data_IF_239227829453
#
_entry.id   IF_239227829453
#
_cell.length_a   1.000
_cell.length_b   1.000
_cell.length_c   1.000
_cell.angle_alpha   90.00
_cell.angle_beta   90.00
_cell.angle_gamma   90.00
#
_symmetry.space_group_name_H-M   'P 1'
#
loop_
_entity.id
_entity.type
_entity.pdbx_description
1 polymer ?
#
# COMPACT_ATOMS: atom_id res chain seq x y z
N UNK A 1 19.71 15.22 -7.91
CA UNK A 1 19.79 16.82 -6.72
C UNK A 1 19.41 15.47 -6.01
N UNK A 2 20.32 15.62 -4.66
CA UNK A 2 20.33 14.95 -3.10
C UNK A 2 19.14 15.65 -2.33
N UNK A 3 18.47 15.19 -1.93
CA UNK A 3 17.20 15.39 -0.80
C UNK A 3 17.92 15.02 0.78
N UNK A 4 18.53 16.03 1.78
CA UNK A 4 19.59 15.69 2.53
C UNK A 4 18.13 15.85 3.70
N UNK A 5 17.77 14.99 5.16
CA UNK A 5 16.57 15.45 6.05
C UNK A 5 17.53 15.29 6.99
N UNK A 6 17.06 16.08 7.88
CA UNK A 6 18.19 16.76 8.44
C UNK A 6 17.78 15.87 10.41
N UNK A 7 18.72 15.41 10.72
CA UNK A 7 18.92 14.76 11.94
C UNK A 7 17.60 15.16 13.25
N UNK A 8 17.55 16.13 13.05
CA UNK A 8 16.71 16.75 14.24
C UNK A 8 15.12 16.67 14.19
N UNK A 9 14.56 15.44 13.41
CA UNK A 9 12.88 15.51 13.77
C UNK A 9 12.90 13.78 14.35
N UNK A 10 14.40 12.87 14.47
CA UNK A 10 13.87 11.83 15.04
C UNK A 10 13.38 11.30 16.10
N UNK A 11 13.63 12.59 16.74
CA UNK A 11 12.50 12.33 18.25
C UNK A 11 10.84 12.63 18.72
N UNK A 12 10.46 12.63 17.44
CA UNK A 12 8.56 12.80 18.00
C UNK A 12 8.39 10.84 17.65
N UNK A 13 7.57 11.00 18.76
CA UNK A 13 6.49 9.22 19.35
C UNK A 13 5.84 8.80 17.54
N UNK A 14 6.31 7.63 17.57
CA UNK A 14 6.32 6.76 16.29
C UNK A 14 4.86 6.80 15.16
N UNK A 15 3.83 8.01 15.82
CA UNK A 15 2.43 8.52 15.52
C UNK A 15 2.82 9.78 14.35
N UNK A 16 3.46 10.86 14.88
CA UNK A 16 4.16 12.02 14.12
C UNK A 16 5.20 11.82 12.61
N UNK A 17 5.70 10.75 12.32
CA UNK A 17 6.30 10.10 11.53
C UNK A 17 5.90 10.32 9.78
N UNK A 18 4.14 9.84 10.33
CA UNK A 18 3.46 9.66 8.71
C UNK A 18 3.37 10.76 8.35
N UNK A 19 3.29 12.31 8.76
CA UNK A 19 3.64 12.62 8.04
C UNK A 19 4.30 13.98 7.47
N UNK A 20 5.61 13.69 6.81
CA UNK A 20 6.69 14.22 5.91
C UNK A 20 7.53 13.31 5.48
N UNK A 21 6.96 12.05 4.67
CA UNK A 21 7.92 11.54 3.94
C UNK A 21 7.36 11.42 2.96
N UNK A 22 7.87 12.16 1.69
CA UNK A 22 7.77 11.85 -0.32
C UNK A 22 7.85 10.73 -0.40
N UNK A 23 8.37 9.59 0.18
CA UNK A 23 8.55 7.86 -0.30
C UNK A 23 7.04 7.43 0.45
N UNK A 24 6.17 8.18 1.11
CA UNK A 24 5.04 7.06 1.03
C UNK A 24 3.93 7.35 -0.54
N UNK A 25 4.46 8.53 -1.14
CA UNK A 25 4.03 8.69 -2.61
C UNK A 25 5.00 7.90 -3.84
N UNK A 26 5.46 7.61 -3.30
CA UNK A 26 6.66 6.64 -4.21
C UNK A 26 5.96 5.41 -4.07
N UNK A 27 6.22 4.94 -2.38
CA UNK A 27 5.56 3.35 -2.45
C UNK A 27 4.02 3.43 -2.96
N UNK A 28 3.02 3.66 -2.80
CA UNK A 28 1.68 4.42 -3.36
C UNK A 28 1.96 4.46 -4.88
N UNK A 29 2.63 5.03 -5.76
CA UNK A 29 2.36 4.84 -7.17
C UNK A 29 3.55 3.51 -7.75
N UNK A 30 4.20 2.91 -7.03
CA UNK A 30 4.54 1.50 -7.46
C UNK A 30 4.03 0.63 -7.17
N UNK A 31 2.98 0.43 -5.80
CA UNK A 31 1.91 -0.06 -5.65
C UNK A 31 0.71 0.12 -6.50
N UNK A 32 0.32 1.33 -6.70
CA UNK A 32 -0.88 1.27 -7.75
C UNK A 32 -0.06 0.68 -9.32
N UNK A 33 0.74 0.90 -10.14
CA UNK A 33 1.25 0.01 -10.97
C UNK A 33 1.22 -1.02 -10.97
N UNK A 34 1.88 -1.86 -10.22
CA UNK A 34 1.76 -2.83 -9.53
C UNK A 34 0.39 -3.45 -9.86
N UNK A 35 -0.11 -3.28 -8.92
CA UNK A 35 -1.82 -3.58 -9.09
C UNK A 35 -2.13 -3.82 -9.96
N UNK A 36 -1.89 -2.42 -11.14
CA UNK A 36 -2.32 -2.03 -12.85
C UNK A 36 -2.10 -3.47 -13.58
N UNK A 37 -0.93 -4.28 -13.00
CA UNK A 37 -0.37 -4.67 -14.29
C UNK A 37 -0.47 -5.95 -13.89
N UNK A 38 -1.32 -6.36 -12.56
CA UNK A 38 -1.19 -7.94 -11.90
C UNK A 38 -2.46 -8.00 -11.53
N UNK A 39 -3.80 -7.24 -11.13
CA UNK A 39 -4.90 -7.47 -10.91
C UNK A 39 -5.78 -6.51 -11.61
N UNK A 40 -6.70 -7.32 -12.90
CA UNK A 40 -7.61 -6.02 -13.43
C UNK A 40 -8.62 -5.35 -12.64
N UNK A 41 -9.11 -4.14 -12.74
CA UNK A 41 -9.87 -3.40 -11.98
C UNK A 41 -11.08 -4.08 -11.49
N UNK A 42 -11.63 -4.84 -12.14
CA UNK A 42 -12.77 -5.64 -12.20
C UNK A 42 -12.68 -6.68 -11.39
N UNK A 43 -12.04 -6.83 -10.75
CA UNK A 43 -11.30 -8.10 -9.98
C UNK A 43 -10.59 -7.81 -8.59
N UNK A 44 -10.35 -6.42 -8.37
CA UNK A 44 -9.72 -5.76 -7.43
C UNK A 44 -10.57 -6.05 -5.82
N UNK A 45 -12.06 -5.79 -6.12
CA UNK A 45 -12.74 -5.98 -4.76
C UNK A 45 -12.81 -7.34 -4.04
N UNK A 46 -12.32 -8.38 -5.07
CA UNK A 46 -12.68 -9.67 -4.14
C UNK A 46 -11.28 -10.10 -3.30
N UNK A 47 -10.39 -8.91 -3.24
CA UNK A 47 -9.42 -9.20 -2.80
C UNK A 47 -8.73 -8.19 -1.45
N UNK A 48 -7.89 -8.59 -0.47
CA UNK A 48 -7.30 -8.57 0.75
C UNK A 48 -6.32 -8.80 1.03
N UNK A 49 -5.18 -7.66 1.62
CA UNK A 49 -3.69 -8.34 2.25
C UNK A 49 -3.70 -8.75 3.50
N UNK A 50 -5.10 -8.92 3.90
CA UNK A 50 -5.33 -9.76 5.32
C UNK A 50 -5.03 -10.90 5.46
N UNK A 51 -4.77 -11.40 6.09
CA UNK A 51 -4.51 -13.11 6.93
C UNK A 51 -5.59 -14.08 6.62
N UNK A 52 -6.75 -12.72 7.41
CA UNK A 52 -7.66 -13.61 7.52
C UNK A 52 -8.88 -12.52 6.89
N UNK A 53 -8.99 -12.50 5.48
CA UNK A 53 -10.00 -11.47 4.70
C UNK A 53 -11.92 -12.19 5.32
N UNK A 54 -12.34 -11.45 5.24
CA UNK A 54 -13.96 -11.30 5.54
C UNK A 54 -14.91 -11.81 4.40
N UNK A 55 -15.21 -13.17 4.34
CA UNK A 55 -15.88 -13.44 3.10
C UNK A 55 -16.84 -12.34 2.50
N UNK A 56 -16.96 -11.79 1.49
CA UNK A 56 -16.40 -13.11 0.11
C UNK A 56 -15.35 -12.93 -0.10
N UNK A 57 -14.50 -12.06 0.06
CA UNK A 57 -12.84 -11.80 0.02
C UNK A 57 -12.02 -12.90 0.17
N UNK A 58 -10.87 -12.46 -0.62
CA UNK A 58 -9.97 -13.46 -0.58
C UNK A 58 -8.36 -12.95 -0.09
N UNK A 59 -7.55 -13.65 0.63
CA UNK A 59 -6.03 -12.98 0.99
C UNK A 59 -5.60 -12.89 -0.57
N UNK A 60 -4.85 -11.83 -1.27
CA UNK A 60 -3.70 -12.04 -2.00
C UNK A 60 -2.67 -12.60 -1.28
N UNK A 61 -2.09 -13.56 -2.75
CA UNK A 61 -1.26 -14.24 -2.08
C UNK A 61 -0.28 -13.76 -2.28
N UNK A 62 0.81 -14.14 -1.05
CA UNK A 62 2.07 -13.64 -0.29
C UNK A 62 3.31 -13.41 -1.84
N UNK A 63 3.63 -14.26 -2.71
CA UNK A 63 3.97 -14.08 -3.86
C UNK A 63 4.16 -13.05 -5.02
N UNK A 64 2.80 -11.96 -4.23
CA UNK A 64 2.24 -11.40 -5.05
C UNK A 64 2.81 -10.14 -4.59
N UNK A 65 2.57 -10.05 -2.83
CA UNK A 65 3.13 -8.99 -2.14
C UNK A 65 4.43 -8.60 -1.77
N UNK A 66 5.13 -9.96 -1.86
CA UNK A 66 6.65 -10.29 -1.34
C UNK A 66 7.68 -9.21 -2.47
N UNK A 67 7.53 -9.71 -3.63
CA UNK A 67 8.62 -9.46 -4.26
C UNK A 67 8.34 -7.84 -4.45
N UNK A 68 7.77 -6.97 -4.91
CA UNK A 68 7.68 -5.81 -4.86
C UNK A 68 8.36 -4.74 -3.39
N UNK A 69 7.92 -5.48 -2.26
CA UNK A 69 8.34 -4.68 -1.14
C UNK A 69 9.72 -5.22 -1.32
N UNK A 70 10.42 -6.58 -1.55
CA UNK A 70 11.78 -6.81 -1.46
C UNK A 70 12.74 -6.16 -2.62
N UNK A 71 11.98 -5.42 -3.49
CA UNK A 71 12.99 -4.39 -4.52
C UNK A 71 12.39 -3.02 -4.22
N UNK A 72 11.51 -2.63 -3.37
CA UNK A 72 11.11 -1.36 -2.77
C UNK A 72 12.57 -1.24 -1.15
N UNK A 73 12.50 -2.07 -0.65
CA UNK A 73 13.08 -2.34 0.39
C UNK A 73 15.07 -2.38 0.00
N UNK A 74 15.31 -2.45 -1.01
CA UNK A 74 16.58 -2.71 -1.44
C UNK A 74 16.98 -1.80 -2.15
N UNK A 75 15.95 -0.64 -2.69
CA UNK A 75 16.08 0.36 -3.10
C UNK A 75 16.20 1.69 -2.67
N UNK A 76 15.34 1.58 -1.23
CA UNK A 76 15.18 2.70 -0.28
C UNK A 76 16.96 2.75 0.90
N UNK A 77 17.44 3.54 0.96
CA UNK A 77 18.45 3.85 1.98
C UNK A 77 18.12 5.24 2.76
N UNK A 78 17.85 4.72 3.90
CA UNK A 78 17.90 5.82 4.72
C UNK A 78 18.94 6.03 5.86
N UNK A 79 19.76 6.90 6.14
CA UNK A 79 20.79 7.10 6.62
C UNK A 79 20.25 7.31 7.99
N UNK A 80 21.05 6.36 8.97
CA UNK A 80 20.90 6.72 10.40
C UNK A 80 19.48 5.59 11.12
N UNK A 81 18.81 5.30 9.88
CA UNK A 81 17.72 4.23 10.00
C UNK A 81 18.58 2.62 9.81
N UNK A 82 17.75 1.68 10.70
CA UNK A 82 18.46 0.12 10.94
C UNK A 82 17.64 -0.43 9.53
N UNK A 83 18.39 -1.28 8.80
CA UNK A 83 17.68 -1.68 7.26
C UNK A 83 16.56 -2.60 7.42
N UNK A 84 16.65 -3.22 8.53
CA UNK A 84 15.33 -4.52 8.87
C UNK A 84 14.22 -3.47 9.23
N UNK A 85 14.60 -2.42 9.73
CA UNK A 85 13.27 -1.02 10.15
C UNK A 85 12.66 -0.47 9.08
N UNK A 86 13.64 -0.48 7.77
CA UNK A 86 13.02 0.15 6.63
C UNK A 86 12.51 -0.69 6.00
N UNK A 87 12.88 -2.00 6.02
CA UNK A 87 11.76 -2.73 5.12
C UNK A 87 10.53 -3.36 5.81
N UNK A 88 10.63 -3.53 7.02
CA UNK A 88 9.09 -3.27 7.78
C UNK A 88 8.57 -2.24 7.42
N UNK A 89 9.15 -0.54 7.36
CA UNK A 89 7.96 0.19 7.50
C UNK A 89 7.40 -0.08 5.56
N UNK A 90 8.58 -0.35 4.46
CA UNK A 90 7.86 -0.61 3.42
C UNK A 90 7.20 -1.60 2.84
N UNK A 91 7.27 -2.89 3.94
CA UNK A 91 6.32 -3.37 3.93
C UNK A 91 4.88 -2.91 4.21
N UNK A 92 5.19 -2.38 5.50
CA UNK A 92 3.56 -1.87 5.92
C UNK A 92 2.93 -0.87 4.87
N UNK A 93 3.68 -0.05 4.37
CA UNK A 93 2.83 1.12 3.26
C UNK A 93 2.67 0.27 2.35
N UNK A 94 3.60 -0.31 1.47
CA UNK A 94 2.87 -1.02 0.62
C UNK A 94 1.34 -1.56 0.79
N UNK A 95 1.62 -2.63 1.98
CA UNK A 95 0.45 -3.30 2.12
C UNK A 95 -0.71 -2.68 2.36
N UNK A 96 -0.47 -1.43 3.11
CA UNK A 96 -1.28 -0.71 3.79
C UNK A 96 -2.09 -0.13 2.30
N UNK A 97 -1.61 0.23 1.23
CA UNK A 97 -2.00 0.67 0.22
C UNK A 97 -2.37 0.03 -0.34
N UNK A 98 -1.86 -0.91 -0.91
CA UNK A 98 -3.10 -1.89 -1.14
C UNK A 98 -4.49 -2.56 -0.81
N UNK A 99 -4.14 -2.30 0.61
CA UNK A 99 -5.54 -2.86 1.29
C UNK A 99 -6.72 -1.23 0.83
N UNK A 100 -6.33 -0.48 0.91
CA UNK A 100 -6.77 1.25 0.84
C UNK A 100 -7.33 0.86 -0.95
N UNK A 101 -6.61 0.84 -1.43
CA UNK A 101 -7.31 0.28 -3.17
C UNK A 101 -8.33 -0.92 -3.09
N UNK A 102 -8.19 -1.94 -2.64
CA UNK A 102 -9.08 -3.05 -2.92
C UNK A 102 -10.15 -2.49 -1.88
N UNK A 103 -10.40 -1.88 -0.65
CA UNK A 103 -11.40 -1.22 -0.01
C UNK A 103 -11.69 -0.07 -1.17
N UNK A 104 -11.43 0.63 -1.84
CA UNK A 104 -11.73 1.87 -2.48
C UNK A 104 -12.44 1.13 -4.02
N UNK A 105 -12.19 -0.38 -4.35
CA UNK A 105 -12.82 -0.70 -5.20
C UNK A 105 -14.49 -1.22 -5.21
N UNK A 106 -14.10 -1.69 -3.49
CA UNK A 106 -15.37 -2.63 -3.45
C UNK A 106 -16.41 -1.52 -2.57
N UNK A 107 -15.90 -0.22 -2.29
CA UNK A 107 -16.98 0.87 -2.52
C UNK A 107 -17.49 1.45 -3.31
N UNK A 108 -16.81 1.72 -5.15
CA UNK A 108 -17.02 1.55 -5.98
C UNK A 108 -18.16 0.31 -6.55
N UNK A 109 -18.25 -0.33 -6.54
CA UNK A 109 -18.70 -1.48 -6.66
C UNK A 109 -19.88 -1.63 -6.25
N UNK A 110 -20.37 -1.40 -4.63
CA UNK A 110 -21.23 -0.61 -4.04
C UNK A 110 -22.31 0.18 -4.58
N UNK A 111 -20.95 1.59 -4.85
CA UNK A 111 -22.31 2.75 -5.83
C UNK A 111 -22.53 2.23 -7.14
N UNK A 112 -22.01 1.44 -7.89
CA UNK A 112 -22.77 0.96 -9.39
C UNK A 112 -23.91 0.28 -9.12
N UNK A 113 -24.00 -1.05 -8.00
CA UNK A 113 -24.82 -1.34 -7.65
C UNK A 113 -26.14 -0.57 -7.54
N UNK A 114 -26.20 0.01 -6.62
CA UNK A 114 -27.39 1.07 -6.17
C UNK A 114 -27.94 1.73 -7.39
N UNK A 115 -26.96 2.40 -7.91
CA UNK A 115 -27.16 3.59 -9.14
C UNK A 115 -28.03 2.56 -10.15
N UNK A 116 -27.50 1.09 -10.72
CA UNK A 116 -28.74 0.36 -11.48
C UNK A 116 -29.41 0.06 -10.67
N UNK A 117 -29.93 -0.55 -9.66
CA UNK A 117 -31.41 -0.33 -8.68
C UNK A 117 -32.21 0.62 -8.49
N UNK A 118 -31.52 1.73 -9.06
CA UNK A 118 -32.29 3.49 -8.87
C UNK A 118 -32.80 3.70 -9.71
N UNK A 119 -32.58 3.31 -11.47
CA UNK A 119 -32.55 3.22 -13.10
C UNK A 119 -33.70 2.53 -13.39
N UNK A 120 -33.96 1.51 -12.98
CA UNK A 120 -34.91 0.38 -13.18
C UNK A 120 -36.20 0.66 -12.31
#
# INVERSE_FOLDING_TARGET
MKATLEPSKFLEEPETLVGNLDCTSEISIVANKWLTEMIPDNLRHNFSVSTKPQKPQVSLPSRFINPPIAVLSGAIEIHGCDREKVAITVAMLFQHHLDYCFSHARHRMQKQKKDENTSA
#
